data_IF_802830419295
#
_entry.id   IF_802830419295
#
_cell.length_a   1.000
_cell.length_b   1.000
_cell.length_c   1.000
_cell.angle_alpha   90.00
_cell.angle_beta   90.00
_cell.angle_gamma   90.00
#
_symmetry.space_group_name_H-M   'P 1'
#
loop_
_entity.id
_entity.type
_entity.pdbx_description
1 polymer ?
#
# COMPACT_ATOMS: atom_id res chain seq x y z
N UNK A 1 20.54 11.05 27.33
CA UNK A 1 20.36 10.86 26.40
C UNK A 1 20.62 10.09 25.32
N UNK A 2 21.99 9.36 24.80
CA UNK A 2 22.06 8.41 23.76
C UNK A 2 21.19 7.39 23.97
N UNK A 3 21.51 6.61 25.57
CA UNK A 3 20.55 5.17 25.82
C UNK A 3 18.89 5.58 25.55
N UNK A 4 18.35 6.82 25.64
CA UNK A 4 17.08 6.97 25.23
C UNK A 4 17.16 6.82 23.87
N UNK A 5 17.91 7.13 23.21
CA UNK A 5 18.12 7.46 21.44
C UNK A 5 18.22 5.60 21.27
N UNK A 6 19.21 4.84 21.71
CA UNK A 6 19.40 3.70 21.49
C UNK A 6 18.57 2.88 21.73
N UNK A 7 17.53 3.16 22.35
CA UNK A 7 16.64 2.08 22.98
C UNK A 7 15.29 1.95 21.98
N UNK A 8 15.29 3.66 21.65
CA UNK A 8 14.10 3.74 21.05
C UNK A 8 14.34 4.07 19.72
N UNK A 9 15.70 3.80 18.88
CA UNK A 9 15.93 3.39 17.72
C UNK A 9 15.86 1.89 17.56
N UNK A 10 16.16 0.90 18.36
CA UNK A 10 16.51 0.07 18.31
C UNK A 10 14.85 -1.02 18.43
N UNK A 11 14.21 0.00 19.34
CA UNK A 11 12.44 -0.43 19.23
C UNK A 11 12.22 -0.69 17.89
N UNK A 12 11.89 0.70 17.41
CA UNK A 12 11.54 1.46 16.50
C UNK A 12 12.00 0.62 15.58
N UNK A 13 13.45 0.46 14.91
CA UNK A 13 13.94 -0.73 13.91
C UNK A 13 13.01 -1.99 13.79
N UNK A 14 13.56 -2.70 14.80
CA UNK A 14 13.21 -4.41 15.35
C UNK A 14 11.77 -4.42 14.73
N UNK A 15 10.68 -3.32 15.10
CA UNK A 15 9.01 -3.58 14.88
C UNK A 15 9.28 -3.35 13.21
N UNK A 16 9.83 -2.46 12.26
CA UNK A 16 9.66 -2.36 11.29
C UNK A 16 10.17 -3.13 10.25
N UNK A 17 11.67 -3.60 11.21
CA UNK A 17 12.37 -4.99 10.67
C UNK A 17 11.48 -6.08 10.63
N UNK A 18 10.73 -6.41 11.44
CA UNK A 18 9.63 -7.69 11.93
C UNK A 18 8.25 -7.49 10.74
N UNK A 19 7.64 -6.30 10.40
CA UNK A 19 6.60 -6.27 9.64
C UNK A 19 7.18 -6.52 8.36
N UNK A 20 8.38 -5.81 7.44
CA UNK A 20 8.76 -5.58 6.41
C UNK A 20 9.20 -7.06 6.01
N UNK A 21 9.51 -7.63 7.05
CA UNK A 21 9.78 -9.37 7.26
C UNK A 21 8.82 -9.90 6.68
N UNK A 22 7.64 -10.11 7.02
CA UNK A 22 6.60 -10.37 7.38
C UNK A 22 6.13 -10.06 5.90
N UNK A 23 5.97 -8.82 5.28
CA UNK A 23 5.42 -8.47 3.76
C UNK A 23 6.28 -9.46 2.80
N UNK A 24 7.98 -9.66 3.07
CA UNK A 24 8.55 -10.14 2.21
C UNK A 24 8.41 -11.81 1.51
N UNK A 25 8.44 -12.28 3.11
CA UNK A 25 7.52 -13.67 3.01
C UNK A 25 6.38 -13.85 2.60
N UNK A 26 5.59 -13.15 2.21
CA UNK A 26 4.26 -13.33 1.51
C UNK A 26 4.28 -13.17 0.32
N UNK A 27 5.56 -11.90 -0.26
CA UNK A 27 5.67 -11.74 -1.45
C UNK A 27 6.41 -13.09 -2.31
N UNK A 28 7.60 -13.31 -1.82
CA UNK A 28 8.78 -14.15 -2.35
C UNK A 28 8.58 -15.70 -1.28
N UNK A 29 7.85 -16.94 -1.34
CA UNK A 29 7.54 -17.96 -1.11
C UNK A 29 9.00 -18.40 -1.24
N UNK A 30 9.96 -18.16 -2.00
CA UNK A 30 11.04 -18.67 -2.26
C UNK A 30 12.23 -18.21 -1.58
N UNK A 31 12.57 -16.91 -0.68
CA UNK A 31 13.83 -16.63 -0.19
C UNK A 31 13.39 -17.04 1.50
N UNK A 32 14.16 -17.61 1.81
CA UNK A 32 14.14 -17.63 3.52
C UNK A 32 13.85 -16.22 4.17
N UNK A 33 12.96 -15.94 5.41
CA UNK A 33 12.72 -15.22 6.19
C UNK A 33 14.41 -14.16 6.20
N UNK A 34 15.11 -15.49 7.14
CA UNK A 34 16.66 -14.39 6.88
C UNK A 34 17.35 -14.25 5.88
N UNK A 35 17.14 -14.47 4.51
CA UNK A 35 17.52 -13.93 3.57
C UNK A 35 16.88 -12.53 2.90
N UNK A 36 15.90 -12.47 3.18
CA UNK A 36 15.00 -11.32 2.66
C UNK A 36 15.75 -9.86 4.16
N UNK A 37 15.67 -10.60 5.24
CA UNK A 37 16.37 -9.25 6.16
C UNK A 37 17.26 -9.21 6.38
N UNK A 38 18.07 -10.27 6.17
CA UNK A 38 19.97 -9.35 5.48
C UNK A 38 19.61 -8.74 4.17
N UNK A 39 19.04 -8.97 3.37
CA UNK A 39 19.04 -8.37 1.58
C UNK A 39 18.53 -6.81 2.39
N UNK A 40 17.46 -6.53 3.54
CA UNK A 40 17.01 -5.09 3.54
C UNK A 40 18.02 -4.71 4.54
N UNK A 41 18.43 -5.53 5.16
CA UNK A 41 19.67 -4.99 6.32
C UNK A 41 20.80 -4.03 5.54
N UNK A 42 21.10 -5.25 4.56
CA UNK A 42 22.36 -4.54 3.84
C UNK A 42 22.50 -3.78 2.76
N UNK A 43 21.57 -3.13 2.27
CA UNK A 43 20.59 -2.70 1.37
C UNK A 43 20.22 -1.05 1.97
N UNK A 44 20.06 -1.05 3.18
CA UNK A 44 19.52 -0.24 4.06
C UNK A 44 21.13 0.29 4.82
N UNK A 45 22.10 -0.38 5.15
CA UNK A 45 23.22 -0.14 5.62
C UNK A 45 23.85 0.80 4.66
N UNK A 46 23.73 -0.33 3.03
CA UNK A 46 24.29 0.51 1.58
C UNK A 46 24.23 2.10 1.72
N UNK A 47 22.56 2.00 1.96
CA UNK A 47 22.29 3.56 1.78
C UNK A 47 22.31 4.55 2.87
N UNK A 48 22.04 4.11 3.66
CA UNK A 48 23.07 5.06 4.90
C UNK A 48 24.33 5.15 4.93
N UNK A 49 25.37 4.81 4.51
CA UNK A 49 26.18 4.70 4.05
C UNK A 49 26.70 5.94 3.04
N UNK A 50 26.37 5.27 1.89
CA UNK A 50 26.38 6.24 0.63
C UNK A 50 25.71 7.56 1.01
N UNK A 51 24.75 8.04 1.67
CA UNK A 51 23.67 9.11 2.44
C UNK A 51 24.95 10.40 3.40
N UNK A 52 25.76 9.11 4.00
CA UNK A 52 26.24 9.59 5.45
C UNK A 52 28.05 10.01 4.91
N UNK A 53 28.72 9.60 3.42
CA UNK A 53 29.65 9.73 3.04
C UNK A 53 29.65 10.70 1.55
N UNK A 54 28.87 10.85 1.28
CA UNK A 54 28.39 11.66 0.23
C UNK A 54 27.77 12.69 0.51
N UNK A 55 26.42 13.23 1.46
CA UNK A 55 26.07 14.03 1.64
C UNK A 55 25.61 14.24 2.65
N UNK A 56 25.66 15.83 3.43
CA UNK A 56 25.31 15.52 4.78
C UNK A 56 24.42 14.93 5.67
N UNK A 57 25.12 14.72 6.85
CA UNK A 57 24.23 13.33 7.27
C UNK A 57 23.03 13.74 7.47
N UNK A 58 22.83 15.30 8.28
CA UNK A 58 21.92 15.64 9.34
C UNK A 58 20.54 15.97 7.79
N UNK A 59 20.97 16.42 6.22
CA UNK A 59 19.74 16.67 5.26
C UNK A 59 19.13 15.66 4.70
N UNK A 60 20.32 14.08 4.76
CA UNK A 60 20.38 13.15 4.36
C UNK A 60 18.87 12.14 4.69
N UNK A 61 19.28 12.74 6.43
CA UNK A 61 18.05 11.65 7.12
C UNK A 61 16.93 12.67 6.87
N UNK A 62 17.04 13.46 6.77
CA UNK A 62 15.60 14.93 6.94
C UNK A 62 14.62 14.58 6.21
N UNK A 63 15.55 14.54 4.76
CA UNK A 63 15.17 14.27 3.64
C UNK A 63 14.21 13.05 3.06
N UNK A 64 14.88 11.91 3.93
CA UNK A 64 14.43 10.51 3.69
C UNK A 64 12.99 10.60 4.78
N UNK A 65 13.33 11.27 5.61
CA UNK A 65 11.92 11.06 6.51
C UNK A 65 10.84 11.81 5.73
N UNK A 66 11.31 12.76 5.33
CA UNK A 66 10.12 13.49 4.93
C UNK A 66 9.47 12.79 3.57
N UNK A 67 10.30 12.29 2.68
CA UNK A 67 9.80 11.40 1.22
C UNK A 67 8.79 10.26 1.91
N UNK A 68 9.72 9.67 3.35
CA UNK A 68 8.61 8.44 3.81
C UNK A 68 7.32 8.82 4.04
N UNK A 69 7.17 9.79 4.78
CA UNK A 69 6.12 10.56 5.24
C UNK A 69 4.94 10.88 4.01
N UNK A 70 5.76 11.36 3.20
CA UNK A 70 5.25 11.64 2.03
C UNK A 70 4.33 10.83 1.02
N UNK A 71 4.90 9.76 1.42
CA UNK A 71 4.39 8.59 0.98
C UNK A 71 3.19 7.58 1.27
N UNK A 72 4.05 7.85 3.08
CA UNK A 72 3.02 6.92 3.49
C UNK A 72 1.79 7.88 4.12
N UNK A 73 1.47 8.89 4.03
CA UNK A 73 0.14 9.81 4.38
C UNK A 73 -1.07 9.31 3.67
N UNK A 74 -0.21 9.46 2.25
CA UNK A 74 -1.58 9.28 1.05
C UNK A 74 -1.77 7.67 1.11
N UNK A 75 -1.34 7.14 1.24
CA UNK A 75 -1.39 5.59 1.38
C UNK A 75 -2.58 5.19 2.23
N UNK A 76 -1.97 5.71 4.06
CA UNK A 76 -2.82 5.81 4.93
C UNK A 76 -4.57 6.30 4.46
N UNK A 77 -4.08 7.44 4.13
CA UNK A 77 -5.73 8.00 3.47
C UNK A 77 -6.40 7.29 2.23
N UNK A 78 -5.66 6.83 1.79
CA UNK A 78 -6.40 5.78 0.62
C UNK A 78 -7.43 4.08 1.08
N UNK A 79 -6.21 3.87 1.87
CA UNK A 79 -7.05 2.99 3.19
C UNK A 79 -7.95 2.61 3.79
N UNK A 80 -7.83 4.35 4.71
CA UNK A 80 -9.50 4.77 5.56
C UNK A 80 -10.20 4.82 4.76
N UNK A 81 -9.78 5.42 3.36
CA UNK A 81 -11.48 5.60 2.66
C UNK A 81 -12.07 4.52 2.08
N UNK A 82 -10.88 3.45 1.39
CA UNK A 82 -11.35 2.62 1.04
C UNK A 82 -12.11 1.43 2.14
N UNK A 83 -11.51 1.45 3.06
CA UNK A 83 -11.93 1.19 4.65
C UNK A 83 -13.96 1.65 4.81
N UNK A 84 -13.86 2.99 4.81
CA UNK A 84 -15.18 3.80 4.79
C UNK A 84 -16.27 3.62 3.75
N UNK A 85 -15.48 3.38 2.41
CA UNK A 85 -16.76 3.64 1.21
C UNK A 85 -17.01 1.89 1.42
N UNK A 86 -16.38 0.89 2.19
CA UNK A 86 -16.64 -0.59 1.65
C UNK A 86 -17.53 -0.56 3.55
N UNK A 87 -17.62 0.25 3.91
CA UNK A 87 -18.64 0.06 5.53
C UNK A 87 -17.87 -0.98 6.48
N UNK A 88 -16.51 -1.29 5.95
CA UNK A 88 -15.59 -1.92 7.28
C UNK A 88 -15.97 -3.35 6.83
N UNK A 89 -16.41 -3.89 5.21
CA UNK A 89 -17.20 -4.89 5.11
C UNK A 89 -15.64 -5.95 4.36
N UNK A 90 -15.12 -6.78 4.37
CA UNK A 90 -14.04 -7.29 4.14
C UNK A 90 -14.44 -9.02 4.09
N UNK A 91 -14.67 -10.42 3.09
CA UNK A 91 -14.50 -11.08 3.69
C UNK A 91 -13.12 -11.60 3.87
N UNK A 92 -12.99 -12.65 4.59
CA UNK A 92 -11.53 -13.01 5.18
C UNK A 92 -11.09 -14.00 4.10
N UNK A 93 -11.78 -14.90 3.21
CA UNK A 93 -11.81 -15.98 2.79
C UNK A 93 -11.33 -15.66 1.37
N UNK A 94 -11.67 -14.60 0.85
CA UNK A 94 -11.17 -14.19 -0.43
C UNK A 94 -9.74 -12.99 -0.35
N UNK A 95 -9.53 -12.75 0.57
CA UNK A 95 -8.43 -11.64 0.73
C UNK A 95 -7.32 -13.16 0.91
N UNK A 96 -7.19 -13.94 1.66
CA UNK A 96 -6.58 -15.37 2.09
C UNK A 96 -6.49 -16.17 0.27
N UNK A 97 -6.64 -15.68 -0.63
CA UNK A 97 -6.56 -15.87 -2.15
C UNK A 97 -5.55 -16.29 -2.76
N UNK A 98 -5.01 -15.17 -2.20
CA UNK A 98 -3.39 -15.18 -2.61
C UNK A 98 -2.18 -15.44 -1.87
N UNK A 99 -2.66 -16.04 -0.69
CA UNK A 99 -2.01 -16.66 -0.02
C UNK A 99 -2.26 -18.22 -0.34
N UNK A 100 -3.12 -18.55 -0.14
CA UNK A 100 -3.46 -19.66 -1.17
C UNK A 100 -2.66 -20.25 -2.62
N UNK A 101 -2.10 -19.35 -3.08
CA UNK A 101 -1.34 -18.80 -4.33
C UNK A 101 -2.55 -19.31 -5.33
N UNK A 102 -3.56 -18.78 -5.15
CA UNK A 102 -4.89 -18.65 -5.93
C UNK A 102 -4.86 -17.68 -6.48
N UNK A 103 -5.22 -17.56 -7.91
CA UNK A 103 -5.55 -16.37 -8.62
C UNK A 103 -7.34 -16.08 -8.77
N UNK A 104 -7.73 -14.74 -9.34
CA UNK A 104 -8.86 -14.18 -9.25
C UNK A 104 -9.68 -14.11 -7.70
N UNK A 105 -10.95 -14.03 -7.96
CA UNK A 105 -11.74 -13.45 -6.96
C UNK A 105 -11.93 -11.96 -6.84
N UNK A 106 -12.85 -11.96 -5.63
CA UNK A 106 -13.37 -10.70 -5.71
C UNK A 106 -12.76 -9.04 -5.59
N UNK A 107 -11.40 -9.39 -5.10
CA UNK A 107 -10.18 -8.52 -4.89
C UNK A 107 -9.33 -8.69 -6.04
N UNK A 108 -9.23 -9.13 -7.31
CA UNK A 108 -8.69 -9.76 -8.20
C UNK A 108 -8.33 -8.20 -9.32
N UNK A 109 -9.25 -7.67 -9.04
CA UNK A 109 -9.40 -6.56 -9.97
C UNK A 109 -8.78 -6.51 -11.21
N UNK A 110 -7.91 -5.82 -12.06
CA UNK A 110 -7.10 -5.77 -13.36
C UNK A 110 -5.88 -6.71 -12.98
N UNK A 111 -6.14 -7.65 -12.71
CA UNK A 111 -4.72 -8.91 -12.75
C UNK A 111 -4.03 -8.93 -11.28
N UNK A 112 -4.58 -8.93 -10.27
CA UNK A 112 -4.09 -8.34 -8.63
C UNK A 112 -4.06 -6.78 -8.42
N UNK A 113 -4.00 -6.07 -9.33
CA UNK A 113 -3.88 -4.58 -9.38
C UNK A 113 -5.52 -3.93 -9.19
N UNK A 114 -5.35 -2.89 -8.35
CA UNK A 114 -6.48 -1.64 -7.78
C UNK A 114 -5.90 -0.56 -8.28
N UNK A 115 -5.94 -0.18 -9.70
CA UNK A 115 -4.94 0.65 -10.33
C UNK A 115 -5.87 2.13 -9.53
N UNK A 116 -7.11 2.29 -9.51
CA UNK A 116 -7.22 3.47 -9.07
C UNK A 116 -6.73 4.21 -7.51
N UNK A 117 -6.65 2.73 -6.47
CA UNK A 117 -5.96 3.51 -5.88
C UNK A 117 -4.48 3.31 -5.61
N UNK A 118 -3.66 2.68 -6.45
CA UNK A 118 -2.20 2.78 -6.50
C UNK A 118 -1.99 4.14 -7.53
N UNK A 119 -3.04 4.73 -8.78
CA UNK A 119 -2.72 5.78 -9.67
C UNK A 119 -3.36 7.55 -8.21
N UNK A 120 -4.08 7.24 -7.34
CA UNK A 120 -4.29 7.89 -6.32
C UNK A 120 -3.20 8.62 -5.73
N UNK A 121 -2.53 7.50 -5.12
CA UNK A 121 -1.09 7.03 -4.42
C UNK A 121 -0.73 7.57 -5.13
N UNK A 122 0.06 7.66 -6.13
CA UNK A 122 1.34 7.45 -6.65
C UNK A 122 1.08 9.36 -7.04
N UNK A 123 -0.03 9.56 -7.36
CA UNK A 123 -0.03 11.03 -8.00
C UNK A 123 -0.20 11.99 -6.54
N UNK A 124 -0.42 11.50 -5.37
CA UNK A 124 -0.56 12.51 -4.49
C UNK A 124 0.45 12.26 -3.54
N UNK A 125 1.18 11.20 -3.80
CA UNK A 125 2.71 11.49 -3.16
C UNK A 125 3.54 12.31 -4.01
N UNK A 126 4.15 12.34 -5.60
CA UNK A 126 4.51 12.88 -6.20
C UNK A 126 4.02 14.31 -6.29
N UNK A 127 2.69 14.88 -6.00
CA UNK A 127 2.27 16.13 -5.42
C UNK A 127 2.98 16.77 -4.52
N UNK A 128 2.96 15.81 -3.53
CA UNK A 128 3.22 16.02 -2.03
C UNK A 128 4.62 16.29 -2.09
N UNK A 129 5.26 15.45 -2.54
CA UNK A 129 6.98 15.87 -2.49
C UNK A 129 7.53 17.20 -3.62
N UNK A 130 6.74 17.36 -4.60
CA UNK A 130 6.86 18.44 -5.35
C UNK A 130 6.37 19.68 -4.72
N UNK A 131 5.53 19.95 -3.92
CA UNK A 131 5.01 20.96 -2.92
C UNK A 131 5.51 21.03 -1.97
N UNK A 132 6.47 19.87 -1.13
CA UNK A 132 6.83 20.12 0.30
C UNK A 132 8.12 21.58 -0.13
N UNK A 133 8.00 21.77 1.96
CA UNK A 133 9.43 23.05 1.49
C UNK A 133 9.53 22.85 2.59
N UNK A 134 10.54 22.48 3.35
CA UNK A 134 11.25 22.32 4.60
C UNK A 134 12.96 23.27 4.41
N UNK A 135 13.00 24.31 4.35
CA UNK A 135 13.79 25.23 4.10
C UNK A 135 15.58 24.58 5.11
N UNK A 136 16.33 24.37 4.36
CA UNK A 136 17.31 23.85 4.79
C UNK A 136 17.64 22.18 4.64
N UNK A 137 16.49 21.76 4.00
CA UNK A 137 16.51 20.38 4.38
C UNK A 137 15.97 19.84 3.35
N UNK A 138 14.71 19.85 2.67
CA UNK A 138 14.58 19.82 1.03
C UNK A 138 13.37 20.36 0.81
N UNK A 139 13.09 21.21 -0.48
CA UNK A 139 12.49 21.52 -1.31
C UNK A 139 12.45 21.36 -2.63
N UNK A 140 11.30 20.69 -2.76
CA UNK A 140 10.46 20.47 -4.25
C UNK A 140 10.97 21.74 -4.84
N UNK A 141 10.35 21.26 -6.20
CA UNK A 141 10.63 22.03 -7.36
C UNK A 141 9.73 22.96 -7.73
N UNK A 142 8.34 22.71 -6.95
CA UNK A 142 7.11 23.62 -6.53
C UNK A 142 6.82 24.49 -5.37
N UNK A 143 7.76 23.89 -4.22
CA UNK A 143 8.22 24.28 -2.86
C UNK A 143 8.24 26.05 -2.89
N UNK A 144 8.86 26.36 -3.31
CA UNK A 144 8.68 27.96 -3.67
C UNK A 144 7.45 28.80 -4.02
N UNK A 145 6.44 28.28 -4.67
CA UNK A 145 5.55 28.80 -5.12
C UNK A 145 4.50 29.22 -3.68
N UNK A 146 4.70 28.85 -2.17
CA UNK A 146 4.20 28.64 -1.10
C UNK A 146 4.28 30.18 -0.39
N UNK A 147 5.94 30.70 -0.45
CA UNK A 147 6.56 31.79 -0.02
C UNK A 147 6.98 31.36 1.40
N UNK A 148 7.71 29.87 1.43
CA UNK A 148 8.03 29.17 2.59
C UNK A 148 7.45 28.42 3.57
N UNK A 149 6.32 28.05 3.25
CA UNK A 149 5.51 27.34 3.80
C UNK A 149 5.25 25.98 3.43
N UNK A 150 5.48 25.33 4.16
CA UNK A 150 5.55 23.80 4.18
C UNK A 150 3.89 23.33 4.15
N UNK A 151 3.19 23.14 2.42
CA UNK A 151 1.71 23.09 2.39
C UNK A 151 1.90 21.66 1.32
N UNK A 152 3.21 20.53 1.40
CA UNK A 152 3.43 19.30 0.80
C UNK A 152 2.32 18.41 1.06
N UNK A 153 2.72 18.32 2.15
CA UNK A 153 1.42 17.39 3.05
C UNK A 153 -0.01 17.30 3.34
N UNK A 154 -0.20 18.77 3.78
CA UNK A 154 -1.78 19.17 3.47
C UNK A 154 -2.52 18.85 1.71
N UNK A 155 -1.56 19.00 0.66
CA UNK A 155 -1.93 18.89 -0.48
C UNK A 155 -2.03 17.44 -0.94
N UNK A 156 -0.99 16.59 -0.28
CA UNK A 156 -1.12 15.31 -0.28
C UNK A 156 -2.25 14.52 0.19
N UNK A 157 -2.70 14.85 1.34
CA UNK A 157 -3.93 14.40 2.08
C UNK A 157 -5.39 14.74 1.18
N UNK A 158 -5.06 16.28 0.56
CA UNK A 158 -6.29 16.39 0.01
C UNK A 158 -6.25 15.70 -1.64
N UNK A 159 -5.13 15.42 -1.62
CA UNK A 159 -5.48 14.69 -3.45
C UNK A 159 -5.30 13.83 -3.21
N UNK A 160 -4.94 12.90 -2.33
CA UNK A 160 -5.48 11.40 -2.19
C UNK A 160 -6.97 11.09 -1.73
N UNK A 161 -7.52 12.06 -1.15
CA UNK A 161 -9.09 11.73 -0.85
C UNK A 161 -9.81 12.31 -2.25
N UNK A 162 -9.27 13.45 -2.98
CA UNK A 162 -9.90 14.00 -3.97
C UNK A 162 -10.07 13.22 -5.44
N UNK A 163 -8.66 12.44 -5.57
CA UNK A 163 -8.01 11.59 -6.82
C UNK A 163 -9.16 10.27 -6.43
N UNK A 164 -8.96 9.78 -5.14
CA UNK A 164 -9.38 8.14 -4.96
C UNK A 164 -10.80 8.35 -4.73
N UNK A 165 -12.01 9.25 -4.63
CA UNK A 165 -12.88 9.18 -4.61
C UNK A 165 -13.60 9.26 -6.02
N UNK A 166 -12.91 10.40 -6.46
CA UNK A 166 -13.44 10.73 -8.20
C UNK A 166 -13.03 9.80 -8.63
N UNK A 167 -11.67 8.86 -8.78
CA UNK A 167 -11.25 7.60 -9.77
C UNK A 167 -12.37 6.69 -9.16
N UNK A 168 -12.99 6.32 -7.85
CA UNK A 168 -14.06 5.45 -7.68
C UNK A 168 -15.43 5.95 -8.19
N UNK A 169 -15.98 6.97 -8.28
CA UNK A 169 -17.02 7.62 -9.56
C UNK A 169 -16.91 7.62 -10.78
N UNK A 170 -15.83 7.68 -11.22
CA UNK A 170 -15.47 8.00 -12.84
C UNK A 170 -15.44 6.52 -12.89
N UNK A 171 -14.95 5.33 -12.34
CA UNK A 171 -14.70 3.84 -12.55
C UNK A 171 -15.40 3.26 -11.40
N UNK A 172 -16.36 2.84 -11.94
CA UNK A 172 -17.31 2.00 -10.56
C UNK A 172 -16.11 0.79 -10.70
N UNK A 173 -16.12 0.39 -8.81
CA UNK A 173 -15.96 -0.92 -8.49
C UNK A 173 -17.09 -2.04 -8.38
N UNK A 174 -16.74 -2.99 -8.70
CA UNK A 174 -17.79 -4.69 -8.93
C UNK A 174 -18.55 -4.50 -7.65
N UNK A 175 -20.03 -4.86 -7.46
CA UNK A 175 -20.45 -4.85 -6.62
C UNK A 175 -20.23 -6.11 -5.34
N UNK A 176 -19.88 -6.72 -5.94
CA UNK A 176 -19.31 -7.79 -5.08
C UNK A 176 -17.86 -7.87 -4.17
N UNK A 177 -17.04 -6.66 -4.01
CA UNK A 177 -16.82 -6.05 -3.70
C UNK A 177 -17.22 -5.29 -2.32
N UNK A 178 -18.15 -4.98 -2.39
CA UNK A 178 -18.96 -4.50 -0.99
C UNK A 178 -20.24 -5.31 -0.50
N UNK A 179 -20.52 -4.98 0.45
CA UNK A 179 -21.03 -5.85 1.34
C UNK A 179 -22.69 -5.72 1.14
N UNK A 180 -23.24 -6.43 2.09
CA UNK A 180 -24.84 -6.65 1.30
C UNK A 180 -25.64 -4.91 1.75
N UNK A 181 -24.89 -4.26 2.21
CA UNK A 181 -25.28 -2.20 2.61
C UNK A 181 -24.93 -1.76 1.26
N UNK A 182 -24.23 -1.81 0.58
CA UNK A 182 -23.82 -1.43 -0.48
C UNK A 182 -22.70 -0.11 -0.44
N UNK A 183 -22.33 0.38 -1.18
CA UNK A 183 -20.97 1.35 -1.70
C UNK A 183 -21.38 2.75 -0.59
N UNK A 184 -20.48 3.21 -0.16
CA UNK A 184 -20.70 4.55 0.71
C UNK A 184 -20.20 5.95 -0.63
N UNK A 185 -20.19 6.88 -1.16
CA UNK A 185 -19.74 7.63 -1.57
C UNK A 185 -19.51 7.23 -2.77
N UNK A 186 -19.77 5.90 -3.42
CA UNK A 186 -19.13 5.32 -4.38
C UNK A 186 -20.20 4.65 -5.68
N UNK A 187 -19.96 4.47 -6.65
CA UNK A 187 -20.70 4.08 -7.65
C UNK A 187 -20.37 2.45 -7.63
N UNK A 188 -21.16 1.68 -7.96
CA UNK A 188 -20.73 -0.12 -7.92
C UNK A 188 -21.31 -0.37 -9.45
N UNK A 189 -20.89 -1.21 -10.28
CA UNK A 189 -20.72 -1.78 -11.39
C UNK A 189 -21.15 -3.40 -10.89
N UNK A 190 -22.16 -3.55 -12.19
CA UNK A 190 -22.43 -5.47 -12.10
C UNK A 190 -21.84 -6.23 -12.62
N UNK A 191 -20.39 -6.19 -12.74
CA UNK A 191 -18.97 -6.87 -13.26
C UNK A 191 -19.05 -8.10 -12.72
N UNK A 192 -19.15 -9.21 -13.87
CA UNK A 192 -18.97 -11.03 -12.81
C UNK A 192 -17.83 -10.65 -12.22
N UNK A 193 -17.92 -11.22 -10.95
CA UNK A 193 -16.26 -11.71 -10.08
C UNK A 193 -15.69 -12.85 -11.19
N UNK A 194 -13.96 -12.39 -11.37
CA UNK A 194 -13.69 -13.70 -12.12
C UNK A 194 -13.15 -14.52 -11.01
N UNK A 195 -13.47 -16.27 -11.30
CA UNK A 195 -13.44 -17.14 -10.99
C UNK A 195 -12.31 -17.21 -10.42
N UNK A 196 -12.20 -18.16 -8.44
CA UNK A 196 -10.93 -18.43 -8.30
C UNK A 196 -10.74 -19.57 -8.83
N UNK A 197 -9.31 -19.27 -9.54
CA UNK A 197 -8.82 -20.27 -10.25
C UNK A 197 -7.14 -20.70 -9.85
N UNK A 198 -6.54 -21.89 -9.59
CA UNK A 198 -5.14 -22.20 -8.80
C UNK A 198 -5.12 -24.12 -8.56
N UNK A 199 -3.88 -24.12 -7.98
CA UNK A 199 -3.58 -25.51 -7.31
C UNK A 199 -4.34 -26.17 -6.34
N UNK A 200 -5.72 -25.89 -6.17
CA UNK A 200 -7.31 -26.78 -5.66
C UNK A 200 -8.40 -26.17 -6.19
N UNK A 201 -8.41 -26.53 -7.61
CA UNK A 201 -9.85 -26.40 -8.59
C UNK A 201 -9.79 -27.50 -8.96
N UNK A 202 -8.85 -28.37 -8.90
CA UNK A 202 -9.14 -29.54 -9.62
C UNK A 202 -9.95 -30.63 -8.58
N UNK A 203 -10.71 -30.25 -7.62
CA UNK A 203 -11.46 -31.07 -6.85
C UNK A 203 -12.73 -31.50 -6.68
N UNK A 204 -13.13 -30.92 -7.42
CA UNK A 204 -15.23 -30.14 -7.49
C UNK A 204 -15.76 -31.45 -8.39
N UNK A 205 -15.27 -31.76 -9.68
CA UNK A 205 -15.59 -32.44 -10.51
C UNK A 205 -16.09 -33.66 -10.67
N UNK A 206 -15.06 -34.23 -9.45
CA UNK A 206 -15.31 -36.28 -9.80
C UNK A 206 -15.76 -36.72 -8.36
N UNK A 207 -17.36 -36.34 -8.33
CA UNK A 207 -18.19 -37.37 -7.15
C UNK A 207 -19.04 -38.07 -8.56
N UNK A 208 -18.33 -39.26 -8.56
CA UNK A 208 -19.24 -40.42 -9.45
C UNK A 208 -20.32 -41.08 -8.76
N UNK A 209 -20.99 -39.85 -8.25
CA UNK A 209 -22.39 -40.27 -7.13
C UNK A 209 -23.24 -39.71 -7.52
N UNK A 210 -23.17 -38.95 -8.07
CA UNK A 210 -24.83 -38.33 -8.95
C UNK A 210 -25.49 -39.23 -9.91
N UNK A 211 -26.33 -39.98 -8.54
CA UNK A 211 -27.54 -40.08 -9.15
C UNK A 211 -28.39 -39.69 -9.73
N UNK A 212 -28.92 -40.02 -11.44
CA UNK A 212 -29.87 -39.74 -12.08
C UNK A 212 -31.25 -39.71 -11.35
N UNK A 213 -32.48 -38.46 -10.85
CA UNK A 213 -33.31 -39.10 -10.58
C UNK A 213 -34.29 -39.78 -11.92
N UNK A 214 -34.90 -40.60 -11.31
CA UNK A 214 -35.67 -41.66 -12.33
C UNK A 214 -36.74 -40.99 -12.82
#
# INVERSE_FOLDING_TARGET
>A
MCLLALIGGMATGTTALYGTGLDFSSVFPRLSRVQATLLVGALSIGFVFAGRFGLDLVRSISAFATVIITCTTPWMVVMMLGYWTRRGWYDPEALQVFNRRQRGGRYWFAHGWNWRGVTAWWVSALTGVLFTNLPGQFVGPLGGLANGVDIGLPVSLVAAAVLFLTLLRLFPEPRAVYGPEGARLARTADVPVPPVTGPGDEGALSDPSATLPA
#
